data_IF_020407946095
#
_entry.id   IF_020407946095
#
_cell.length_a   1.000
_cell.length_b   1.000
_cell.length_c   1.000
_cell.angle_alpha   90.00
_cell.angle_beta   90.00
_cell.angle_gamma   90.00
#
_symmetry.space_group_name_H-M   'P 1'
#
loop_
_entity.id
_entity.type
_entity.pdbx_description
1 polymer ?
#
# COMPACT_ATOMS: atom_id res chain seq x y z
N UNK A 1 1.69 -8.08 -1.65
CA UNK A 1 2.14 -6.33 -2.49
C UNK A 1 4.02 -7.07 -2.00
N UNK A 2 4.10 -7.32 -1.37
CA UNK A 2 5.50 -7.93 -0.72
C UNK A 2 6.50 -6.53 -0.76
N UNK A 3 5.63 -5.53 0.29
CA UNK A 3 7.04 -4.17 0.58
C UNK A 3 7.81 -5.21 1.57
N UNK A 4 8.23 -5.10 2.04
CA UNK A 4 9.84 -4.88 3.11
C UNK A 4 10.43 -4.35 3.70
N UNK A 5 9.63 -2.50 3.74
CA UNK A 5 9.66 -1.79 4.19
C UNK A 5 8.71 -0.96 4.36
N UNK A 6 8.61 -0.42 5.61
CA UNK A 6 7.21 0.74 5.66
C UNK A 6 8.33 1.83 6.37
N UNK A 7 7.76 2.82 5.07
CA UNK A 7 8.21 4.23 5.69
C UNK A 7 6.95 4.88 6.47
N UNK A 8 6.92 5.71 7.59
CA UNK A 8 6.04 6.42 7.99
C UNK A 8 6.39 7.57 8.98
N UNK A 9 5.40 8.54 8.43
CA UNK A 9 5.80 9.61 9.14
C UNK A 9 4.39 10.62 10.05
N UNK A 10 5.12 10.61 11.33
CA UNK A 10 3.78 10.87 12.08
C UNK A 10 2.80 12.03 11.94
N UNK A 11 3.49 13.19 10.94
CA UNK A 11 2.82 14.80 10.66
C UNK A 11 1.89 14.34 9.79
N UNK A 12 1.95 13.33 8.79
CA UNK A 12 0.58 12.34 7.89
C UNK A 12 0.20 11.72 8.39
N UNK A 13 0.18 11.36 9.11
CA UNK A 13 -0.49 9.44 9.90
C UNK A 13 -1.62 10.22 10.66
N UNK A 14 -2.82 9.57 11.05
CA UNK A 14 -3.63 9.63 11.94
C UNK A 14 -3.06 9.52 12.81
N UNK A 15 -3.43 9.97 14.14
CA UNK A 15 -3.03 9.98 15.32
C UNK A 15 -3.10 8.62 16.28
N UNK A 16 -4.70 8.18 16.02
CA UNK A 16 -5.56 7.37 16.66
C UNK A 16 -5.31 5.83 16.15
N UNK A 17 -4.27 6.26 14.67
CA UNK A 17 -3.48 4.58 14.18
C UNK A 17 -2.20 4.85 14.72
N UNK A 18 -1.31 5.87 15.12
CA UNK A 18 0.08 5.95 15.55
C UNK A 18 -0.06 5.68 17.16
N UNK A 19 -0.56 6.03 17.84
CA UNK A 19 -0.36 5.52 19.26
C UNK A 19 -1.70 5.68 19.77
N UNK A 20 -2.18 5.21 21.43
CA UNK A 20 -2.99 5.52 22.31
C UNK A 20 -2.66 5.94 23.72
N UNK A 21 -3.70 7.18 24.10
CA UNK A 21 -3.38 7.66 25.12
C UNK A 21 -3.49 6.89 26.69
N UNK A 22 -3.06 6.96 28.04
CA UNK A 22 -2.98 6.17 28.67
C UNK A 22 -4.16 6.28 29.30
N UNK A 23 -4.74 7.29 29.92
CA UNK A 23 -5.91 8.12 30.21
C UNK A 23 -7.27 7.77 29.53
N UNK A 24 -7.21 7.73 28.27
CA UNK A 24 -8.10 7.42 27.15
C UNK A 24 -8.36 6.00 27.44
N UNK A 25 -7.28 5.09 27.82
CA UNK A 25 -7.23 3.59 28.22
C UNK A 25 -8.00 3.41 29.08
N UNK A 26 -7.74 4.09 29.95
CA UNK A 26 -8.90 4.13 31.55
C UNK A 26 -10.34 4.49 31.34
N UNK A 27 -10.62 5.46 30.46
CA UNK A 27 -11.68 5.47 30.78
C UNK A 27 -12.45 4.67 29.57
N UNK A 28 -11.94 4.32 28.63
CA UNK A 28 -12.74 3.95 27.49
C UNK A 28 -12.40 2.11 27.44
N UNK A 29 -13.07 1.36 27.64
CA UNK A 29 -12.67 -0.31 28.31
C UNK A 29 -12.59 -0.35 26.67
N UNK A 30 -11.62 -1.46 26.59
CA UNK A 30 -10.76 -1.86 25.43
C UNK A 30 -11.51 -2.33 24.27
N UNK A 31 -12.83 -3.12 24.92
CA UNK A 31 -13.87 -3.87 23.82
C UNK A 31 -14.44 -2.88 23.47
N UNK A 32 -14.60 -1.14 23.27
CA UNK A 32 -15.48 -0.51 22.78
C UNK A 32 -14.37 0.61 21.90
N UNK A 33 -13.14 -0.09 21.50
CA UNK A 33 -11.91 0.91 21.25
C UNK A 33 -12.02 0.11 20.24
N UNK A 34 -12.15 0.12 18.79
CA UNK A 34 -12.33 -0.85 17.66
C UNK A 34 -10.54 -0.91 16.78
N UNK A 35 -9.73 0.13 17.38
CA UNK A 35 -8.78 0.46 16.74
C UNK A 35 -7.70 -0.08 17.35
N UNK A 36 -6.73 -0.99 17.16
CA UNK A 36 -5.81 -1.33 17.46
C UNK A 36 -4.37 -0.25 17.09
N UNK A 37 -3.47 0.31 17.86
CA UNK A 37 -3.03 0.94 17.18
C UNK A 37 -1.28 0.39 16.74
N UNK A 38 -0.39 1.15 15.94
CA UNK A 38 0.63 0.40 15.29
C UNK A 38 1.96 0.43 15.87
N UNK A 39 1.73 1.01 17.05
CA UNK A 39 2.82 0.44 17.85
C UNK A 39 2.65 -1.30 18.60
N UNK A 40 1.60 -1.40 18.33
CA UNK A 40 0.80 -2.62 19.28
C UNK A 40 0.86 -4.33 17.74
N UNK A 41 1.73 -3.45 16.62
CA UNK A 41 1.53 -4.41 15.68
C UNK A 41 3.00 -4.40 14.81
N UNK A 42 3.92 -3.07 15.34
CA UNK A 42 4.52 -2.78 14.30
C UNK A 42 5.85 -3.89 14.54
N UNK A 43 6.12 -4.48 16.04
CA UNK A 43 6.78 -5.21 16.39
C UNK A 43 6.77 -6.78 15.84
N UNK A 44 5.16 -7.32 15.54
CA UNK A 44 5.29 -8.62 15.46
C UNK A 44 4.84 -8.35 13.37
N UNK A 45 4.83 -7.50 13.11
CA UNK A 45 5.00 -7.32 11.96
C UNK A 45 6.37 -7.57 11.29
N UNK A 46 7.60 -7.12 12.11
CA UNK A 46 9.51 -7.30 11.94
C UNK A 46 9.23 -8.80 12.34
N UNK A 47 9.24 -9.87 13.37
CA UNK A 47 9.29 -10.82 13.55
C UNK A 47 8.92 -12.08 12.57
N UNK A 48 7.32 -11.47 12.46
CA UNK A 48 6.81 -12.62 11.46
C UNK A 48 6.95 -12.73 10.28
N UNK A 49 7.15 -11.34 9.46
CA UNK A 49 7.02 -11.13 8.35
C UNK A 49 8.44 -10.31 7.52
N UNK A 50 9.15 -10.25 8.30
CA UNK A 50 10.55 -9.46 7.86
C UNK A 50 10.40 -7.92 7.27
N UNK A 51 9.19 -7.73 7.60
CA UNK A 51 9.03 -6.04 7.58
C UNK A 51 9.74 -4.58 8.49
N UNK A 52 10.75 -4.05 7.83
CA UNK A 52 11.23 -3.45 8.45
C UNK A 52 10.50 -2.08 8.40
N UNK A 53 10.25 -1.02 9.63
CA UNK A 53 9.91 0.20 9.65
C UNK A 53 10.66 1.43 9.70
N UNK A 54 10.37 2.31 9.24
CA UNK A 54 11.61 3.65 9.43
C UNK A 54 10.02 4.72 9.94
N UNK A 55 10.37 5.04 11.25
CA UNK A 55 9.04 5.53 11.63
C UNK A 55 9.77 7.27 11.73
N UNK A 56 9.07 8.51 11.38
CA UNK A 56 9.51 9.78 12.09
C UNK A 56 8.68 9.72 12.85
N UNK A 57 9.04 10.93 14.10
CA UNK A 57 8.62 10.66 15.56
C UNK A 57 8.97 12.02 15.62
N UNK A 58 7.77 12.39 16.69
CA UNK A 58 8.33 13.93 17.68
C UNK A 58 7.08 13.72 18.49
N UNK A 59 6.23 13.30 18.68
CA UNK A 59 5.21 13.54 19.58
C UNK A 59 4.84 12.41 20.28
N UNK A 60 5.58 11.60 20.85
CA UNK A 60 5.48 9.97 21.62
C UNK A 60 7.01 9.61 21.79
N UNK A 61 7.21 9.00 23.00
CA UNK A 61 8.41 8.28 23.19
C UNK A 61 7.80 7.21 23.36
N UNK A 62 6.96 6.55 23.10
CA UNK A 62 6.58 5.13 23.76
C UNK A 62 7.04 4.23 22.69
N UNK A 63 7.55 4.86 21.08
CA UNK A 63 8.12 4.01 20.31
C UNK A 63 9.22 3.75 20.34
N UNK A 64 9.85 4.03 21.96
CA UNK A 64 11.72 3.86 22.09
C UNK A 64 11.66 2.16 22.80
N UNK A 65 10.38 1.81 22.95
CA UNK A 65 10.59 0.63 23.57
C UNK A 65 10.17 -0.66 22.48
N UNK A 66 9.85 -0.41 21.61
CA UNK A 66 9.95 -1.29 20.74
C UNK A 66 10.71 -0.96 19.22
N UNK A 67 11.61 0.28 19.17
CA UNK A 67 12.72 0.65 18.49
C UNK A 67 13.61 0.30 18.54
N UNK A 68 14.10 -0.79 17.48
CA UNK A 68 16.02 -1.59 17.52
C UNK A 68 16.81 -0.16 17.40
N UNK A 69 16.50 0.92 16.14
CA UNK A 69 17.45 1.69 16.52
C UNK A 69 16.75 3.77 16.59
N UNK A 70 17.74 4.43 17.46
CA UNK A 70 16.56 5.78 17.45
C UNK A 70 17.57 6.61 17.46
N UNK A 71 17.12 6.92 15.93
CA UNK A 71 18.32 8.23 15.33
C UNK A 71 17.10 9.51 15.74
N UNK A 72 18.10 10.34 15.94
CA UNK A 72 18.19 12.10 16.32
C UNK A 72 17.94 12.99 15.52
N UNK A 73 17.69 13.88 14.74
CA UNK A 73 18.20 15.07 13.33
C UNK A 73 18.35 16.38 14.40
N UNK A 74 19.45 16.88 15.10
CA UNK A 74 19.50 18.25 15.35
C UNK A 74 20.50 18.90 14.43
N UNK A 75 19.92 19.91 13.90
CA UNK A 75 20.43 21.00 13.27
C UNK A 75 20.86 20.49 11.95
N UNK A 76 20.56 19.35 11.45
CA UNK A 76 20.79 18.63 10.30
C UNK A 76 21.65 17.78 10.20
N UNK A 77 22.13 17.33 11.44
CA UNK A 77 23.07 16.21 12.07
C UNK A 77 22.04 15.13 12.77
N UNK A 78 22.88 13.79 11.90
CA UNK A 78 22.33 12.76 12.32
C UNK A 78 22.74 12.00 13.61
N UNK A 79 22.23 11.86 14.86
CA UNK A 79 22.80 10.98 15.59
C UNK A 79 22.30 9.94 16.45
N UNK A 80 23.00 9.24 16.40
CA UNK A 80 22.08 7.64 17.06
C UNK A 80 22.32 7.95 18.41
N UNK A 81 20.95 8.08 19.19
CA UNK A 81 20.43 8.01 20.29
C UNK A 81 19.65 6.96 21.34
N UNK A 82 20.18 5.81 20.29
CA UNK A 82 20.02 4.45 20.78
C UNK A 82 19.66 4.31 22.63
N UNK A 83 20.78 4.54 22.94
CA UNK A 83 21.18 3.86 24.08
C UNK A 83 20.47 4.88 24.87
N UNK A 84 20.35 6.08 24.51
CA UNK A 84 19.60 7.34 25.56
C UNK A 84 18.16 6.88 25.62
N UNK A 85 17.88 6.23 24.47
CA UNK A 85 16.64 6.07 24.42
C UNK A 85 16.18 4.63 24.76
N UNK A 86 16.89 4.19 25.10
CA UNK A 86 16.48 2.55 26.22
C UNK A 86 16.98 2.70 27.30
N UNK A 87 17.63 3.77 27.74
CA UNK A 87 17.88 4.55 29.09
C UNK A 87 16.65 5.31 29.79
N UNK A 88 16.07 6.06 29.14
CA UNK A 88 14.92 6.68 29.04
C UNK A 88 13.71 5.20 29.27
N UNK A 89 13.52 4.60 28.63
CA UNK A 89 12.86 3.53 28.97
C UNK A 89 12.66 2.22 30.16
N UNK A 90 13.81 2.25 30.35
CA UNK A 90 14.18 1.96 31.75
C UNK A 90 13.88 2.55 32.86
N UNK A 91 14.28 3.67 33.19
CA UNK A 91 13.81 4.79 34.04
C UNK A 91 12.19 4.69 34.23
N UNK A 92 11.69 4.99 33.34
CA UNK A 92 9.82 4.95 33.46
C UNK A 92 9.59 3.87 33.18
N UNK A 93 10.31 2.10 32.83
CA UNK A 93 9.38 0.83 33.11
C UNK A 93 9.79 1.06 35.30
N UNK A 94 10.95 1.38 35.67
CA UNK A 94 11.06 1.10 36.80
C UNK A 94 9.90 1.89 37.82
N UNK A 95 9.60 3.20 37.36
CA UNK A 95 8.20 3.73 37.82
C UNK A 95 7.08 3.29 37.42
N UNK A 96 6.71 3.38 36.24
CA UNK A 96 5.68 1.80 35.89
C UNK A 96 5.44 0.71 36.63
N UNK A 97 6.79 -0.01 36.99
CA UNK A 97 6.11 -0.83 37.67
C UNK A 97 5.03 -0.96 39.25
N UNK A 98 4.37 0.18 39.89
CA UNK A 98 3.98 0.47 40.43
C UNK A 98 2.08 0.54 40.02
N UNK A 99 2.12 1.43 38.88
CA UNK A 99 0.45 1.36 38.44
C UNK A 99 0.52 1.16 37.15
N UNK A 100 -0.65 0.25 36.78
CA UNK A 100 -0.89 0.65 35.19
C UNK A 100 -0.13 -0.60 34.25
N UNK A 101 -0.95 -1.13 33.23
CA UNK A 101 -1.17 -2.60 32.58
C UNK A 101 -0.40 -1.95 31.20
N UNK A 102 0.75 -2.40 30.62
CA UNK A 102 1.34 -2.58 29.45
C UNK A 102 0.04 -3.80 28.73
N UNK A 103 -0.43 -3.56 28.14
CA UNK A 103 -1.30 -4.38 27.41
C UNK A 103 -0.06 -4.58 26.18
N UNK A 104 0.26 -5.77 26.29
CA UNK A 104 1.29 -6.18 25.81
C UNK A 104 0.83 -6.73 24.08
N UNK A 105 2.15 -5.89 23.43
CA UNK A 105 2.21 -5.70 22.44
C UNK A 105 1.74 -7.34 21.84
N UNK A 106 0.72 -7.16 20.70
CA UNK A 106 0.00 -8.44 20.20
C UNK A 106 0.85 -9.47 19.28
N UNK A 107 0.69 -10.45 20.01
CA UNK A 107 1.91 -11.53 19.75
C UNK A 107 1.75 -11.90 18.39
N UNK A 108 0.86 -11.84 17.67
CA UNK A 108 0.49 -12.11 16.37
C UNK A 108 -0.01 -10.62 15.21
N UNK A 109 0.63 -10.52 14.10
CA UNK A 109 0.22 -9.54 13.55
C UNK A 109 -1.14 -9.82 12.68
N UNK A 110 -1.67 -11.11 12.93
CA UNK A 110 -2.94 -11.54 12.59
C UNK A 110 -3.14 -12.40 10.75
N UNK A 111 -3.97 -12.36 10.56
CA UNK A 111 -4.03 -13.41 9.23
C UNK A 111 -4.16 -12.31 7.26
N UNK A 112 -3.44 -12.26 7.06
CA UNK A 112 -2.99 -11.68 5.47
C UNK A 112 -3.91 -12.04 4.59
N UNK A 113 -5.40 -11.33 4.03
CA UNK A 113 -6.20 -12.09 3.66
C UNK A 113 -5.31 -12.02 2.12
N UNK A 114 -5.65 -12.72 1.18
CA UNK A 114 -5.83 -12.60 -0.20
C UNK A 114 -6.97 -11.71 -1.26
N UNK A 115 -6.36 -11.16 -1.83
CA UNK A 115 -7.40 -10.87 -2.68
C UNK A 115 -7.30 -10.86 -4.21
N UNK A 116 -8.20 -11.32 -4.77
CA UNK A 116 -8.21 -12.13 -6.26
C UNK A 116 -9.33 -10.75 -7.63
N UNK A 117 -8.14 -10.12 -8.20
CA UNK A 117 -8.93 -9.22 -8.87
C UNK A 117 -9.83 -9.50 -10.38
N UNK A 118 -11.05 -8.83 -10.73
CA UNK A 118 -12.12 -9.27 -11.31
C UNK A 118 -11.77 -8.50 -12.50
N UNK A 119 -11.67 -8.77 -13.88
CA UNK A 119 -10.82 -8.21 -15.00
C UNK A 119 -12.11 -7.17 -15.53
N UNK A 120 -13.02 -8.09 -15.91
CA UNK A 120 -13.90 -6.95 -16.41
C UNK A 120 -14.35 -5.51 -15.25
N UNK A 121 -13.94 -5.33 -14.22
CA UNK A 121 -14.24 -4.22 -13.44
C UNK A 121 -13.13 -3.37 -13.06
N UNK A 122 -11.90 -3.48 -14.05
CA UNK A 122 -10.92 -2.68 -13.93
C UNK A 122 -11.29 -1.92 -15.54
N UNK A 123 -12.00 -2.69 -16.28
CA UNK A 123 -11.58 -1.94 -18.04
C UNK A 123 -13.24 -1.19 -17.72
N UNK A 124 -12.75 0.73 -18.45
CA UNK A 124 -13.80 1.20 -18.44
C UNK A 124 -15.12 0.81 -19.32
N UNK A 125 -16.13 1.23 -19.10
CA UNK A 125 -17.66 0.71 -19.50
C UNK A 125 -17.52 1.15 -21.04
N UNK A 126 -18.01 -0.33 -21.91
CA UNK A 126 -18.38 -0.02 -23.47
C UNK A 126 -18.16 1.00 -24.42
N UNK A 127 -19.29 1.70 -23.51
CA UNK A 127 -19.73 2.89 -24.45
C UNK A 127 -18.86 4.06 -24.55
N UNK A 128 -18.01 4.12 -23.42
CA UNK A 128 -16.69 4.79 -23.19
C UNK A 128 -15.49 5.04 -22.79
N UNK A 129 -14.55 3.77 -23.55
CA UNK A 129 -13.40 3.56 -23.09
C UNK A 129 -12.33 4.38 -22.78
N UNK A 130 -12.32 5.26 -23.03
CA UNK A 130 -11.29 7.13 -23.07
C UNK A 130 -10.58 6.88 -21.64
N UNK A 131 -9.45 6.68 -21.69
CA UNK A 131 -8.62 6.84 -20.26
C UNK A 131 -7.53 8.12 -20.67
N UNK A 132 -7.60 9.20 -19.57
CA UNK A 132 -6.78 10.26 -19.78
C UNK A 132 -5.94 10.22 -18.53
N UNK A 133 -4.96 10.53 -18.24
CA UNK A 133 -4.44 11.21 -17.74
C UNK A 133 -4.25 12.26 -17.37
N UNK A 134 -5.03 13.20 -16.45
CA UNK A 134 -5.19 14.89 -16.44
C UNK A 134 -3.70 15.34 -15.54
N UNK A 135 -3.58 14.96 -14.83
CA UNK A 135 -2.00 15.29 -14.12
C UNK A 135 -1.16 13.91 -13.49
N UNK A 136 0.33 14.43 -12.57
CA UNK A 136 0.96 13.44 -12.25
C UNK A 136 0.35 12.22 -11.06
N UNK A 137 -1.21 12.88 -10.44
CA UNK A 137 -1.34 11.72 -9.46
C UNK A 137 -2.89 11.42 -10.08
N UNK A 138 -3.89 12.26 -10.83
CA UNK A 138 -5.30 12.01 -11.78
C UNK A 138 -4.79 11.53 -12.81
N UNK A 139 -5.96 10.53 -12.60
CA UNK A 139 -6.51 9.77 -14.51
C UNK A 139 -7.49 9.41 -13.97
N UNK A 140 -9.10 9.72 -15.41
CA UNK A 140 -10.45 9.74 -15.53
C UNK A 140 -10.47 8.75 -16.73
N UNK A 141 -11.83 7.73 -15.89
CA UNK A 141 -11.64 6.78 -16.35
C UNK A 141 -13.05 7.11 -17.42
N UNK A 142 -13.95 6.74 -18.79
CA UNK A 142 -14.60 7.44 -19.29
C UNK A 142 -15.53 8.15 -18.77
N UNK A 143 -16.49 7.27 -18.38
CA UNK A 143 -17.46 7.62 -17.42
C UNK A 143 -17.65 8.36 -16.34
N UNK A 144 -16.30 9.13 -16.86
CA UNK A 144 -15.95 10.17 -15.87
C UNK A 144 -15.32 10.15 -14.48
N UNK A 145 -15.19 8.70 -14.15
CA UNK A 145 -14.47 7.88 -13.08
C UNK A 145 -13.04 8.37 -12.82
N UNK A 146 -12.91 9.01 -11.51
CA UNK A 146 -12.22 9.77 -10.93
C UNK A 146 -11.07 8.84 -10.51
N UNK A 147 -9.80 8.20 -10.73
CA UNK A 147 -8.58 7.50 -9.98
C UNK A 147 -7.60 8.39 -9.70
N UNK A 148 -7.53 9.00 -8.00
CA UNK A 148 -7.04 9.84 -7.98
C UNK A 148 -5.65 8.76 -7.10
N UNK A 149 -4.59 9.22 -7.48
CA UNK A 149 -3.49 8.32 -6.84
C UNK A 149 -2.65 9.76 -5.69
N UNK A 150 -3.00 10.29 -5.52
CA UNK A 150 -2.50 11.14 -4.53
C UNK A 150 -1.94 10.92 -2.99
N UNK A 151 -2.16 9.94 -2.74
CA UNK A 151 -2.05 8.88 -1.43
C UNK A 151 -0.42 8.05 -2.34
N UNK A 152 -0.05 7.96 -3.24
CA UNK A 152 1.24 7.58 -3.68
C UNK A 152 2.28 8.42 -3.96
N UNK A 153 2.73 8.77 -3.11
CA UNK A 153 3.56 9.94 -3.17
C UNK A 153 4.62 9.73 -3.77
N UNK A 154 5.40 7.91 -3.70
CA UNK A 154 6.57 7.99 -4.71
C UNK A 154 6.07 7.87 -6.24
N UNK A 155 5.07 8.24 -6.64
CA UNK A 155 5.01 8.26 -8.32
C UNK A 155 5.52 10.38 -8.55
N UNK A 156 6.55 10.19 -8.92
CA UNK A 156 7.78 11.04 -9.43
C UNK A 156 7.09 11.68 -10.83
N UNK A 157 6.46 11.44 -11.93
CA UNK A 157 6.78 11.86 -13.00
C UNK A 157 4.91 11.61 -13.53
N UNK A 158 4.36 12.27 -14.55
CA UNK A 158 3.30 11.48 -15.18
C UNK A 158 3.48 10.81 -16.20
N UNK A 159 4.32 10.77 -16.83
CA UNK A 159 4.63 9.33 -17.05
C UNK A 159 4.70 7.98 -16.94
N UNK A 160 4.66 7.75 -15.68
CA UNK A 160 4.72 6.49 -14.26
C UNK A 160 3.28 6.48 -13.95
N UNK A 161 2.21 7.49 -14.56
CA UNK A 161 1.09 7.45 -14.25
C UNK A 161 0.18 6.71 -15.12
N UNK A 162 0.91 7.38 -16.63
CA UNK A 162 0.57 6.61 -18.52
C UNK A 162 0.82 5.43 -18.52
N UNK A 163 2.09 5.45 -17.37
CA UNK A 163 2.09 3.45 -17.32
C UNK A 163 1.15 2.52 -16.59
N UNK A 164 1.27 2.91 -15.04
CA UNK A 164 -0.24 2.60 -14.53
C UNK A 164 -1.45 2.51 -14.57
N UNK A 165 -1.87 3.54 -15.75
CA UNK A 165 -3.05 3.59 -16.26
C UNK A 165 -3.34 2.19 -17.52
N UNK A 166 -2.23 2.21 -18.25
CA UNK A 166 -1.90 0.91 -19.00
C UNK A 166 -1.92 -0.43 -18.74
N UNK A 167 -1.08 -0.22 -17.57
CA UNK A 167 -0.68 -1.28 -17.32
C UNK A 167 -2.64 -2.68 -16.08
N UNK A 168 -3.20 -0.86 -15.68
CA UNK A 168 -4.47 -1.77 -15.09
C UNK A 168 -5.39 -2.58 -16.27
N UNK A 169 -5.29 -1.81 -17.44
CA UNK A 169 -6.08 -2.03 -18.56
C UNK A 169 -5.06 -3.28 -19.41
N UNK A 170 -3.94 -3.63 -19.36
CA UNK A 170 -3.68 -4.70 -20.22
C UNK A 170 -3.89 -5.92 -19.12
N UNK A 171 -3.49 -5.42 -17.94
CA UNK A 171 -4.18 -6.69 -16.89
C UNK A 171 -4.90 -6.98 -16.79
N UNK A 172 -5.74 -6.43 -16.83
CA UNK A 172 -7.64 -6.22 -17.00
C UNK A 172 -8.14 -7.57 -18.16
N UNK A 173 -7.42 -6.94 -19.39
CA UNK A 173 -7.85 -7.54 -20.35
C UNK A 173 -7.01 -9.11 -20.71
N UNK A 174 -5.94 -9.17 -20.02
CA UNK A 174 -5.14 -10.66 -20.12
C UNK A 174 -5.75 -11.21 -18.71
N UNK A 175 -6.57 -10.94 -17.79
CA UNK A 175 -7.45 -11.61 -17.02
C UNK A 175 -8.76 -11.88 -17.64
N UNK A 176 -8.98 -11.38 -18.42
CA UNK A 176 -10.61 -12.32 -18.77
C UNK A 176 -10.09 -12.49 -19.81
N UNK A 177 -9.15 -12.84 -21.10
CA UNK A 177 -8.72 -13.73 -22.03
C UNK A 177 -7.84 -14.59 -21.24
N UNK A 178 -7.94 -15.21 -19.84
CA UNK A 178 -7.07 -16.38 -19.29
C UNK A 178 -8.54 -16.56 -18.46
N UNK A 179 -9.86 -16.14 -18.62
CA UNK A 179 -10.73 -16.35 -17.25
C UNK A 179 -11.01 -17.58 -17.75
N UNK A 180 -11.42 -18.47 -17.14
CA UNK A 180 -11.62 -19.72 -17.67
C UNK A 180 -13.94 -19.51 -17.45
N UNK A 181 -13.93 -18.60 -17.11
CA UNK A 181 -15.67 -18.83 -17.02
C UNK A 181 -16.37 -17.86 -18.04
N UNK A 182 -15.38 -17.36 -18.90
CA UNK A 182 -15.68 -16.78 -20.56
C UNK A 182 -16.19 -18.59 -21.14
N UNK A 183 -15.39 -19.77 -20.36
CA UNK A 183 -15.97 -20.83 -21.37
C UNK A 183 -16.83 -22.13 -20.53
N UNK A 184 -17.29 -21.30 -19.31
CA UNK A 184 -18.40 -22.61 -17.92
C UNK A 184 -17.46 -22.83 -16.68
N UNK A 185 -15.79 -22.33 -16.44
CA UNK A 185 -15.13 -22.62 -15.44
C UNK A 185 -15.24 -21.27 -14.48
N UNK A 186 -14.75 -21.96 -13.21
CA UNK A 186 -14.77 -20.59 -12.19
C UNK A 186 -13.87 -19.54 -12.48
N UNK A 187 -14.28 -18.54 -11.51
CA UNK A 187 -13.66 -16.94 -11.60
C UNK A 187 -12.40 -17.34 -11.30
N UNK A 188 -11.55 -15.98 -11.96
CA UNK A 188 -9.85 -16.48 -12.25
C UNK A 188 -9.44 -16.67 -10.14
N UNK A 189 -8.69 -17.75 -9.99
CA UNK A 189 -7.75 -17.98 -9.30
C UNK A 189 -6.58 -17.24 -8.58
N UNK A 190 -6.08 -16.50 -9.42
CA UNK A 190 -4.68 -15.83 -9.37
C UNK A 190 -4.99 -14.54 -7.75
N UNK A 191 -3.98 -14.63 -7.25
CA UNK A 191 -3.97 -13.84 -6.06
C UNK A 191 -3.49 -12.48 -6.92
N UNK A 192 -3.75 -11.28 -6.69
CA UNK A 192 -3.40 -10.11 -6.99
C UNK A 192 -1.96 -9.67 -7.05
N UNK A 193 -1.05 -10.48 -5.95
CA UNK A 193 0.32 -10.49 -5.96
C UNK A 193 0.85 -11.02 -7.12
N UNK A 194 0.12 -12.61 -7.27
CA UNK A 194 0.63 -13.74 -8.27
C UNK A 194 0.23 -12.84 -9.75
N UNK A 195 -0.66 -11.60 -9.93
CA UNK A 195 -0.80 -10.97 -11.07
C UNK A 195 0.12 -10.39 -11.75
N UNK A 196 -0.16 -9.40 -9.99
CA UNK A 196 1.65 -8.47 -10.57
C UNK A 196 2.64 -8.24 -10.81
N UNK A 197 3.27 -9.85 -10.01
CA UNK A 197 4.71 -10.57 -10.33
C UNK A 197 4.58 -10.71 -11.84
N UNK A 198 3.97 -11.98 -12.00
CA UNK A 198 3.67 -12.14 -13.55
C UNK A 198 3.19 -11.05 -14.59
N UNK A 199 2.68 -9.60 -14.08
CA UNK A 199 3.09 -8.45 -14.79
C UNK A 199 4.46 -7.96 -15.08
N UNK A 200 5.18 -8.08 -14.16
CA UNK A 200 6.33 -7.36 -13.93
C UNK A 200 7.26 -8.54 -14.39
N UNK A 201 7.53 -9.36 -14.52
CA UNK A 201 8.49 -10.05 -15.59
C UNK A 201 7.64 -10.67 -16.86
N UNK A 202 6.48 -10.15 -17.21
CA UNK A 202 6.79 -9.52 -18.52
C UNK A 202 6.99 -8.33 -19.04
N UNK A 203 6.82 -7.59 -18.22
CA UNK A 203 7.76 -5.85 -18.77
C UNK A 203 9.11 -6.39 -18.60
N UNK A 204 9.64 -7.16 -17.95
CA UNK A 204 10.98 -7.98 -17.58
C UNK A 204 11.62 -8.14 -19.26
N UNK A 205 11.09 -9.13 -19.52
CA UNK A 205 11.11 -9.76 -20.88
C UNK A 205 10.77 -8.81 -21.78
N UNK A 206 9.85 -8.20 -22.25
CA UNK A 206 9.27 -8.03 -23.75
C UNK A 206 9.53 -6.33 -23.14
N UNK A 207 10.17 -5.66 -21.99
CA UNK A 207 10.22 -4.59 -22.21
C UNK A 207 9.19 -3.46 -21.82
N UNK A 208 8.70 -2.47 -21.85
CA UNK A 208 7.98 -1.45 -21.26
C UNK A 208 6.94 -1.52 -22.24
N UNK A 209 6.97 -1.67 -23.55
CA UNK A 209 6.28 -1.34 -24.82
C UNK A 209 5.10 -2.77 -24.23
N UNK A 210 4.84 -3.42 -23.44
CA UNK A 210 3.95 -4.42 -23.39
C UNK A 210 2.70 -3.80 -22.51
N UNK A 211 2.67 -2.52 -21.93
CA UNK A 211 2.19 -1.31 -21.53
C UNK A 211 1.43 -1.34 -22.02
N UNK A 212 1.64 -0.50 -23.51
CA UNK A 212 1.11 -0.19 -24.73
C UNK A 212 -0.42 -0.86 -24.95
N UNK A 213 -1.43 0.22 -24.16
CA UNK A 213 -2.51 -0.42 -25.16
C UNK A 213 -3.04 0.20 -26.32
N UNK A 214 -4.13 -0.42 -27.16
CA UNK A 214 -4.18 0.02 -28.11
C UNK A 214 -5.47 1.32 -27.78
N UNK A 215 -6.04 1.94 -26.68
CA UNK A 215 -6.83 2.63 -26.31
C UNK A 215 -5.87 4.30 -26.16
N UNK A 216 -4.56 4.13 -26.02
CA UNK A 216 -3.66 5.32 -25.79
C UNK A 216 -2.77 4.95 -27.32
N UNK A 217 -2.92 4.53 -28.73
CA UNK A 217 -2.22 4.36 -30.05
C UNK A 217 -3.29 5.52 -30.73
N UNK A 218 -3.35 6.56 -30.96
CA UNK A 218 -4.12 7.44 -32.41
C UNK A 218 -3.54 6.74 -33.56
N UNK A 219 -3.34 5.64 -33.64
CA UNK A 219 -3.53 4.86 -34.72
C UNK A 219 -1.97 5.03 -35.81
N UNK A 220 -1.23 4.19 -35.96
CA UNK A 220 -0.25 3.68 -36.23
C UNK A 220 0.77 2.47 -36.04
N UNK A 221 1.01 1.95 -36.79
CA UNK A 221 1.84 0.22 -36.81
C UNK A 221 2.92 1.02 -36.48
N UNK A 222 4.12 1.00 -35.12
CA UNK A 222 5.34 2.02 -35.05
C UNK A 222 5.47 3.24 -34.43
N UNK A 223 3.93 3.60 -33.72
CA UNK A 223 4.12 4.72 -32.75
C UNK A 223 5.01 4.25 -31.35
N UNK A 224 6.06 4.59 -31.07
CA UNK A 224 6.73 4.64 -29.86
C UNK A 224 6.11 6.02 -29.13
N UNK A 225 5.52 5.32 -28.12
CA UNK A 225 5.23 6.24 -27.26
C UNK A 225 5.52 6.44 -25.71
N UNK A 226 6.63 7.92 -25.87
CA UNK A 226 7.67 8.11 -25.17
C UNK A 226 6.85 8.91 -24.14
N UNK A 227 5.64 8.47 -23.43
CA UNK A 227 5.18 9.60 -22.35
C UNK A 227 4.92 7.99 -21.52
N UNK A 228 5.76 6.67 -21.44
CA UNK A 228 5.70 5.79 -20.17
C UNK A 228 6.77 5.55 -19.37
N UNK A 229 6.76 5.53 -18.72
CA UNK A 229 8.02 5.10 -17.56
C UNK A 229 7.78 4.48 -16.69
N UNK A 230 8.75 3.53 -16.58
CA UNK A 230 7.87 1.95 -15.72
C UNK A 230 7.56 2.69 -13.97
N UNK A 231 6.34 1.49 -13.66
CA UNK A 231 6.35 1.80 -12.16
C UNK A 231 6.62 0.88 -11.38
N UNK A 232 6.51 0.63 -9.84
CA UNK A 232 6.92 -0.15 -9.64
C UNK A 232 5.98 -1.18 -9.17
N UNK A 233 5.94 -2.77 -9.07
CA UNK A 233 4.72 -3.25 -8.77
C UNK A 233 3.70 -2.96 -7.83
N UNK A 234 4.35 -1.56 -6.81
CA UNK A 234 3.65 -1.14 -5.78
C UNK A 234 2.96 -0.41 -6.14
N UNK A 235 3.22 0.49 -6.56
CA UNK A 235 2.02 1.59 -7.47
C UNK A 235 1.04 1.05 -8.32
N UNK A 236 1.42 0.20 -9.27
CA UNK A 236 0.25 -0.58 -10.13
C UNK A 236 -0.79 -0.92 -9.08
N UNK A 237 -0.21 -1.59 -7.90
CA UNK A 237 -0.97 -2.44 -6.76
C UNK A 237 -1.94 -1.13 -6.07
N UNK A 238 -0.99 -0.39 -5.91
CA UNK A 238 -2.09 1.46 -5.05
C UNK A 238 -2.90 1.80 -6.10
N UNK A 239 -3.11 1.56 -7.07
CA UNK A 239 -4.07 2.05 -8.08
C UNK A 239 -5.04 1.45 -8.35
N UNK A 240 -4.95 0.11 -8.74
CA UNK A 240 -5.92 -1.01 -8.44
C UNK A 240 -6.53 -0.94 -7.09
N UNK A 241 -5.57 -0.76 -6.10
CA UNK A 241 -6.67 -0.16 -4.73
C UNK A 241 -7.44 0.28 -4.72
N UNK A 242 -7.64 1.80 -5.52
CA UNK A 242 -8.18 2.69 -5.62
C UNK A 242 -8.88 3.10 -6.30
N UNK A 243 -8.85 2.20 -7.35
CA UNK A 243 -10.32 2.41 -8.42
C UNK A 243 -11.55 1.61 -7.90
N UNK A 244 -12.35 2.84 -7.55
CA UNK A 244 -13.64 2.55 -6.66
C UNK A 244 -14.95 2.11 -8.06
N UNK A 245 -14.90 0.91 -8.00
CA UNK A 245 -15.93 -0.27 -9.01
C UNK A 245 -16.75 -0.94 -8.10
N UNK A 246 -17.40 -1.15 -8.31
CA UNK A 246 -17.94 -2.48 -7.53
C UNK A 246 -17.59 -3.44 -7.95
N UNK A 247 -17.05 -4.92 -7.19
CA UNK A 247 -16.57 -6.46 -7.60
C UNK A 247 -15.03 -5.82 -8.29
N UNK A 248 -14.34 -5.24 -7.69
CA UNK A 248 -12.61 -5.36 -8.29
C UNK A 248 -12.02 -5.90 -7.78
N UNK A 249 -12.63 -6.33 -6.70
CA UNK A 249 -11.58 -7.88 -5.98
C UNK A 249 -13.02 -8.55 -5.39
N UNK A 250 -12.59 -9.53 -5.35
CA UNK A 250 -12.99 -11.21 -4.52
C UNK A 250 -11.98 -11.08 -3.52
N UNK A 251 -12.60 -11.32 -2.33
CA UNK A 251 -11.89 -11.76 -1.02
C UNK A 251 -12.91 -12.70 -0.45
N UNK A 252 -11.94 -14.42 -0.33
CA UNK A 252 -13.06 -15.44 0.48
C UNK A 252 -13.21 -14.93 1.89
N UNK A 253 -14.22 -15.40 1.88
CA UNK A 253 -14.46 -14.60 3.93
C UNK A 253 -13.85 -15.97 4.86
N UNK A 254 -13.63 -14.97 5.51
CA UNK A 254 -12.72 -15.90 6.76
C UNK A 254 -13.76 -16.57 7.39
#
# INVERSE_FOLDING_TARGET
MGSTNLFVDEDTCATNFMIRDDKMMELVAPHKEPITPFIHKVRSLYKQHGVSTILVIGGSGDYFQVADHVLMMDSYACLDVTDKAKAIVERHNGIKSAATSNEPSSSSFGTITNRYPIGHAFLPPPNNSKINVRARTIVTYGDGLELDLGGLEQIVHKSQTHAIASSIQQIATRLLSNDPSANGGNATTLTLATVLRRWNELIDREGLDVVLSSSFNNGGDGDYNGVHARPRMLEIAGAMNRLRRDGTFRQKPR
#
